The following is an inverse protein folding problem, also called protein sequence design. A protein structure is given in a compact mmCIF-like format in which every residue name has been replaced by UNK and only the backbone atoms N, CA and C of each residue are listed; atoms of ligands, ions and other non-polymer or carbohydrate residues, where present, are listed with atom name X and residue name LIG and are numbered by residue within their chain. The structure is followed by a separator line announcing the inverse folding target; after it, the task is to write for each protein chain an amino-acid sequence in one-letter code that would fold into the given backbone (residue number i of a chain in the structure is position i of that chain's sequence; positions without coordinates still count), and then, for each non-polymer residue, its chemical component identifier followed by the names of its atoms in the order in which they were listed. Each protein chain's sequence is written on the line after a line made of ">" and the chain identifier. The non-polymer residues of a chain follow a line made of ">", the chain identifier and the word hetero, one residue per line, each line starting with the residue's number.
data_IF_045902980898
#
_entry.id   IF_045902980898
#
_cell.length_a   1.000
_cell.length_b   1.000
_cell.length_c   1.000
_cell.angle_alpha   90.00
_cell.angle_beta   90.00
_cell.angle_gamma   90.00
#
_symmetry.space_group_name_H-M   'P 1'
#
loop_
_entity.id
_entity.type
_entity.pdbx_description
1 polymer ?
#
# COMPACT_ATOMS: atom_id res chain seq x y z
N UNK A 1 16.46 33.07 6.46
CA UNK A 1 14.52 33.96 6.07
C UNK A 1 14.66 32.46 5.60
N UNK A 2 13.49 32.03 6.58
CA UNK A 2 13.09 30.64 6.92
C UNK A 2 11.79 30.59 5.66
N UNK A 3 12.13 30.06 4.35
CA UNK A 3 11.42 29.86 3.22
C UNK A 3 10.41 28.71 3.53
N UNK A 4 10.75 27.95 4.44
CA UNK A 4 9.84 26.57 4.81
C UNK A 4 8.25 26.81 5.51
N UNK A 5 7.87 28.24 5.22
CA UNK A 5 6.27 28.04 5.72
C UNK A 5 5.42 28.26 4.70
N UNK A 6 5.62 28.20 3.55
CA UNK A 6 4.56 28.23 2.08
C UNK A 6 4.07 26.50 1.93
N UNK A 7 4.01 26.08 3.39
CA UNK A 7 2.43 24.55 3.16
C UNK A 7 3.42 23.45 2.90
N UNK A 8 4.76 23.44 3.00
CA UNK A 8 5.85 21.92 3.04
C UNK A 8 6.86 22.25 2.20
N UNK A 9 7.73 21.25 2.55
CA UNK A 9 8.95 21.08 1.49
C UNK A 9 8.70 19.68 0.46
N UNK A 10 8.95 19.99 -0.88
CA UNK A 10 8.59 19.38 -1.95
C UNK A 10 9.41 18.57 -1.64
N UNK A 11 10.85 18.27 -1.18
CA UNK A 11 12.01 17.16 -1.13
C UNK A 11 11.13 15.90 -0.37
N UNK A 12 11.14 16.22 0.75
CA UNK A 12 10.53 15.66 1.94
C UNK A 12 9.19 15.05 2.01
N UNK A 13 8.49 15.41 0.77
CA UNK A 13 7.07 15.27 0.15
C UNK A 13 7.32 14.08 -0.54
N UNK A 14 8.18 14.27 -1.80
CA UNK A 14 8.86 13.39 -2.86
C UNK A 14 9.11 12.73 -2.16
N UNK A 15 9.53 12.39 -0.84
CA UNK A 15 10.37 11.09 -0.33
C UNK A 15 9.19 10.28 0.30
N UNK A 16 8.63 11.18 0.70
CA UNK A 16 6.93 10.49 1.57
C UNK A 16 6.68 9.84 0.50
N UNK A 17 6.34 10.67 -0.83
CA UNK A 17 5.17 9.93 -1.45
C UNK A 17 5.81 8.57 -1.94
N UNK A 18 7.27 8.16 -2.66
CA UNK A 18 8.12 7.25 -2.92
C UNK A 18 7.98 5.94 -1.89
N UNK A 19 7.68 6.36 -0.68
CA UNK A 19 8.13 5.70 0.51
C UNK A 19 6.93 4.99 0.90
N UNK A 20 5.48 5.63 0.53
CA UNK A 20 3.88 5.29 0.31
C UNK A 20 3.63 3.90 -0.96
N UNK A 21 4.41 4.41 -1.72
CA UNK A 21 4.31 3.47 -3.13
C UNK A 21 4.82 2.26 -3.00
N UNK A 22 6.01 2.93 -2.45
CA UNK A 22 7.23 0.89 -2.07
C UNK A 22 6.51 0.23 -1.60
N UNK A 23 5.78 0.84 -0.47
CA UNK A 23 5.32 0.11 0.84
C UNK A 23 4.01 -0.61 0.10
N UNK A 24 3.59 0.12 -0.72
CA UNK A 24 2.16 -0.43 -1.07
C UNK A 24 2.52 -1.89 -1.50
N UNK A 25 3.54 -1.69 -2.91
CA UNK A 25 4.29 -2.68 -4.04
C UNK A 25 4.54 -3.90 -2.98
N UNK A 26 5.44 -3.74 -2.12
CA UNK A 26 5.38 -4.71 -1.13
C UNK A 26 4.65 -5.48 -0.31
N UNK A 27 3.34 -4.53 -0.47
CA UNK A 27 1.98 -5.34 0.29
C UNK A 27 1.68 -6.26 -0.75
N UNK A 28 1.44 -5.75 -1.74
CA UNK A 28 1.15 -6.76 -3.26
C UNK A 28 2.04 -8.17 -3.66
N UNK A 29 3.38 -7.91 -3.30
CA UNK A 29 4.49 -8.50 -3.16
C UNK A 29 4.34 -9.99 -2.40
N UNK A 30 4.16 -9.53 -0.88
CA UNK A 30 3.90 -9.89 -0.21
C UNK A 30 2.61 -10.70 -0.40
N UNK A 31 1.49 -10.32 -0.55
CA UNK A 31 0.34 -10.74 -1.03
C UNK A 31 0.15 -12.05 -1.91
N UNK A 32 0.82 -11.58 -2.81
CA UNK A 32 0.87 -12.93 -4.10
C UNK A 32 1.80 -14.25 -3.73
N UNK A 33 2.79 -14.30 -2.89
CA UNK A 33 3.98 -14.86 -1.96
C UNK A 33 2.92 -15.71 -1.15
N UNK A 34 1.89 -15.23 -0.20
CA UNK A 34 0.99 -15.81 0.72
C UNK A 34 -0.07 -16.41 -0.30
N UNK A 35 -0.29 -15.93 -1.19
CA UNK A 35 -1.74 -16.61 -1.77
C UNK A 35 -0.91 -18.05 -2.83
N UNK A 36 -0.18 -17.97 -3.14
CA UNK A 36 0.66 -19.20 -3.61
C UNK A 36 0.79 -20.64 -2.40
N UNK A 37 1.05 -20.15 -1.46
CA UNK A 37 0.51 -20.81 -0.19
C UNK A 37 -0.54 -21.25 0.26
N UNK A 38 -1.19 -20.12 -0.26
CA UNK A 38 -2.52 -20.60 0.57
C UNK A 38 -3.31 -21.60 -0.39
N UNK A 39 -3.04 -21.13 -1.86
CA UNK A 39 -3.58 -22.12 -2.92
C UNK A 39 -3.43 -23.60 -2.88
N UNK A 40 -2.27 -24.14 -2.04
CA UNK A 40 -1.67 -25.10 -1.50
C UNK A 40 -2.87 -25.89 -0.64
N UNK A 41 -3.96 -25.27 0.02
CA UNK A 41 -4.77 -25.48 0.51
C UNK A 41 -5.91 -26.43 -0.32
N UNK A 42 -6.27 -27.37 0.54
CA UNK A 42 -6.97 -28.71 -0.45
C UNK A 42 -5.91 -29.45 -1.34
N UNK A 43 -4.85 -29.38 -1.14
CA UNK A 43 -3.91 -30.89 -1.61
C UNK A 43 -2.86 -31.14 -0.71
N UNK A 44 -2.13 -30.02 0.03
CA UNK A 44 -1.50 -30.31 1.38
C UNK A 44 -1.87 -30.22 2.52
N UNK A 45 -3.18 -29.83 2.90
CA UNK A 45 -4.01 -29.55 3.85
C UNK A 45 -5.32 -29.96 3.77
N UNK A 46 -6.04 -30.66 3.88
CA UNK A 46 -7.58 -31.21 3.90
C UNK A 46 -8.46 -31.44 5.35
N UNK A 47 -9.94 -31.06 4.72
CA UNK A 47 -10.56 -31.51 6.14
C UNK A 47 -11.19 -30.05 6.47
N UNK A 48 -12.29 -29.99 7.64
CA UNK A 48 -12.88 -28.98 7.76
C UNK A 48 -12.14 -27.56 8.33
N UNK A 49 -10.68 -28.00 9.23
CA UNK A 49 -10.11 -27.06 9.31
C UNK A 49 -9.15 -25.73 7.93
N UNK A 50 -9.05 -26.82 7.04
CA UNK A 50 -8.56 -26.11 6.16
C UNK A 50 -9.68 -25.42 5.37
N UNK A 51 -11.06 -25.66 4.98
CA UNK A 51 -11.82 -25.02 4.37
C UNK A 51 -12.00 -23.53 5.59
N UNK A 52 -11.80 -23.33 6.59
CA UNK A 52 -12.12 -22.62 7.26
C UNK A 52 -11.20 -21.51 7.14
N UNK A 53 -10.12 -22.18 6.93
CA UNK A 53 -8.80 -21.15 6.65
C UNK A 53 -8.83 -20.30 5.25
N UNK A 54 -8.96 -21.13 4.27
CA UNK A 54 -9.47 -20.90 3.33
C UNK A 54 -10.49 -19.07 2.81
N UNK A 55 -11.50 -19.97 4.05
CA UNK A 55 -12.67 -18.79 3.56
C UNK A 55 -12.26 -17.32 4.55
N UNK A 56 -11.42 -17.76 5.58
CA UNK A 56 -10.11 -16.82 6.84
C UNK A 56 -9.76 -16.13 5.81
N UNK A 57 -8.63 -16.59 4.87
CA UNK A 57 -7.78 -15.84 3.98
C UNK A 57 -8.67 -15.35 2.87
N UNK A 58 -9.23 -15.62 2.42
CA UNK A 58 -10.59 -14.61 1.44
C UNK A 58 -10.25 -13.24 1.87
N UNK A 59 -11.17 -13.16 3.32
CA UNK A 59 -11.21 -11.76 3.97
C UNK A 59 -10.14 -11.34 4.31
N UNK A 60 -9.01 -12.02 4.65
CA UNK A 60 -7.47 -11.28 4.83
C UNK A 60 -7.15 -10.62 3.51
N UNK A 61 -6.96 -11.77 2.18
CA UNK A 61 -7.24 -10.61 0.70
C UNK A 61 -7.38 -9.45 0.64
N UNK A 62 -8.46 -9.03 1.06
CA UNK A 62 -9.64 -8.14 0.96
C UNK A 62 -9.00 -7.02 1.99
N UNK A 63 -9.05 -7.40 2.54
CA UNK A 63 -7.96 -6.04 3.90
C UNK A 63 -6.44 -5.69 2.79
N UNK A 64 -5.98 -6.41 2.92
CA UNK A 64 -4.40 -6.81 2.34
C UNK A 64 -4.46 -5.51 1.01
N UNK A 65 -5.13 -6.24 -0.09
CA UNK A 65 -5.54 -5.51 -0.96
C UNK A 65 -6.00 -3.84 -0.87
N UNK A 66 -7.28 -3.58 0.30
CA UNK A 66 -7.44 -2.25 0.52
C UNK A 66 -6.56 -1.56 0.86
N UNK A 67 -5.69 -2.01 1.74
CA UNK A 67 -4.70 -0.91 2.63
C UNK A 67 -3.26 -1.00 1.30
N UNK A 68 -2.89 -1.86 -0.33
CA UNK A 68 -2.42 -1.41 -0.73
C UNK A 68 -2.89 -0.44 -1.51
N UNK A 69 -4.07 -0.43 -1.96
CA UNK A 69 -5.15 0.59 -2.15
C UNK A 69 -4.79 2.32 -1.94
N UNK A 70 -5.23 1.90 -0.75
CA UNK A 70 -4.71 2.97 0.50
C UNK A 70 -3.69 3.66 0.24
N UNK A 71 -2.90 2.58 0.76
CA UNK A 71 -0.49 3.59 0.46
C UNK A 71 -0.81 4.47 -0.73
N UNK A 72 -0.97 3.65 -2.05
CA UNK A 72 -1.07 4.40 -3.29
C UNK A 72 -1.88 5.70 -3.49
N UNK A 73 -3.45 5.47 -3.18
CA UNK A 73 -3.74 6.54 -2.55
C UNK A 73 -3.13 8.07 -1.98
N UNK A 74 -2.50 7.33 -1.04
CA UNK A 74 -2.01 9.08 0.15
C UNK A 74 -0.59 9.26 -0.91
N UNK A 75 0.00 8.31 -1.62
CA UNK A 75 1.07 8.90 -2.34
C UNK A 75 0.85 9.78 -3.37
N UNK A 76 -0.34 9.42 -3.95
CA UNK A 76 -1.06 10.52 -5.02
C UNK A 76 -1.54 11.50 -3.97
N UNK A 77 -1.89 11.63 -3.42
CA UNK A 77 -1.89 13.13 -2.40
C UNK A 77 -1.01 13.57 -2.21
N UNK A 78 0.18 13.26 -1.45
CA UNK A 78 0.90 13.71 -1.35
C UNK A 78 1.49 14.56 -2.72
N UNK A 79 1.76 14.05 -3.69
CA UNK A 79 2.11 14.42 -5.22
C UNK A 79 1.20 15.36 -5.65
N UNK A 80 -0.11 15.25 -5.48
CA UNK A 80 -1.05 16.61 -5.44
C UNK A 80 -0.57 17.87 -4.62
N UNK A 81 -0.32 17.29 -3.39
CA UNK A 81 -0.03 18.86 -2.28
C UNK A 81 1.03 19.45 -3.59
N UNK A 82 1.96 18.27 -3.00
CA UNK A 82 3.83 19.10 -3.55
C UNK A 82 3.38 19.98 -4.92
N UNK A 83 2.54 19.22 -6.18
CA UNK A 83 2.57 20.04 -7.43
C UNK A 83 1.80 21.38 -6.96
N UNK A 84 0.62 21.26 -6.36
CA UNK A 84 0.52 22.56 -5.83
C UNK A 84 1.15 23.62 -5.13
N UNK A 85 2.09 23.63 -4.36
CA UNK A 85 2.95 24.35 -3.66
C UNK A 85 4.29 24.59 -4.85
N UNK A 86 4.58 23.48 -5.58
CA UNK A 86 5.72 23.96 -6.37
C UNK A 86 5.50 25.45 -7.73
N UNK A 87 3.63 24.90 -7.75
CA UNK A 87 2.92 25.63 -9.01
C UNK A 87 2.55 27.32 -8.10
N UNK A 88 2.50 27.27 -6.71
CA UNK A 88 2.48 28.74 -6.44
C UNK A 88 3.39 29.21 -5.81
N UNK A 89 4.74 28.52 -5.68
CA UNK A 89 5.83 29.24 -5.30
C UNK A 89 7.05 29.42 -6.42
N UNK A 90 6.74 29.52 -7.94
CA UNK A 90 7.07 29.77 -8.63
C UNK A 90 6.88 31.10 -9.47
#
# INVERSE_FOLDING_TARGET
>A
MSQSLLGGNPAEMQQMATAFSQQADQVRTTMAALDREAAKVGTAWTGPGAERFRDAWQSSRAAFQRMSEELQEAARVINTYRGNIESATR
#
